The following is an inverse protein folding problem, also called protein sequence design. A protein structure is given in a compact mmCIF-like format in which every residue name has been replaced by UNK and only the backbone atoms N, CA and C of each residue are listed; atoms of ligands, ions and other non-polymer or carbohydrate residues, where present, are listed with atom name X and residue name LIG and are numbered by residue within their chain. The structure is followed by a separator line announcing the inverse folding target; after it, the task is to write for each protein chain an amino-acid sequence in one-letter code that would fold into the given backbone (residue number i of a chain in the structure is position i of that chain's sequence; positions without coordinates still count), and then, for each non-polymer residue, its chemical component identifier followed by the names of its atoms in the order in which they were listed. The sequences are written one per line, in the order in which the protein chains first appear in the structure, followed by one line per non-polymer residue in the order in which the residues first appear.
data_IF_427395442589
#
_entry.id   IF_427395442589
#
_cell.length_a   1.000
_cell.length_b   1.000
_cell.length_c   1.000
_cell.angle_alpha   90.00
_cell.angle_beta   90.00
_cell.angle_gamma   90.00
#
_symmetry.space_group_name_H-M   'P 1'
#
loop_
_entity.id
_entity.type
_entity.pdbx_description
1 polymer ?
#
# COMPACT_ATOMS: atom_id res chain seq x y z
N UNK A 1 8.95 2.16 -7.70
CA UNK A 1 7.72 2.43 -7.87
C UNK A 1 7.40 2.13 -9.66
N UNK A 2 7.33 4.24 -9.50
CA UNK A 2 6.82 4.53 -10.65
C UNK A 2 7.43 3.82 -12.08
N UNK A 3 8.64 3.20 -12.02
CA UNK A 3 9.28 2.61 -13.42
C UNK A 3 8.37 1.40 -13.43
N UNK A 4 7.82 0.48 -12.22
CA UNK A 4 6.98 -1.02 -12.30
C UNK A 4 5.41 -0.51 -12.63
N UNK A 5 5.53 1.04 -12.56
CA UNK A 5 3.77 1.42 -13.10
C UNK A 5 2.98 1.05 -11.72
N UNK A 6 3.70 1.24 -10.88
CA UNK A 6 3.09 1.46 -9.28
C UNK A 6 2.80 2.90 -9.50
N UNK A 7 1.73 3.88 -8.94
CA UNK A 7 1.39 4.93 -8.40
C UNK A 7 1.41 5.26 -7.24
N UNK A 8 2.52 6.72 -6.84
CA UNK A 8 2.65 6.76 -5.74
C UNK A 8 2.04 8.36 -5.82
N UNK A 9 0.50 8.03 -5.43
CA UNK A 9 -0.37 9.76 -5.22
C UNK A 9 -0.14 10.32 -4.40
N UNK A 10 0.62 10.27 -3.23
CA UNK A 10 1.00 11.33 -2.27
C UNK A 10 1.61 10.42 -1.15
N UNK A 11 2.63 11.31 -0.46
CA UNK A 11 3.36 11.28 -0.08
C UNK A 11 3.24 12.03 1.56
N UNK A 12 2.89 10.88 2.74
CA UNK A 12 2.40 11.61 4.06
C UNK A 12 3.88 11.43 5.05
N UNK A 13 4.14 12.93 5.30
CA UNK A 13 4.87 13.40 6.99
C UNK A 13 4.24 12.71 8.04
N UNK A 14 4.73 11.72 9.12
CA UNK A 14 4.61 12.00 9.89
C UNK A 14 5.44 12.35 11.42
N UNK A 15 5.60 12.45 12.34
CA UNK A 15 6.67 13.08 13.18
C UNK A 15 7.57 11.75 13.63
N UNK A 16 7.32 10.71 12.80
CA UNK A 16 7.89 9.45 13.19
C UNK A 16 9.07 8.75 11.85
N UNK A 17 8.28 9.50 10.87
CA UNK A 17 9.06 9.39 9.46
C UNK A 17 7.84 9.59 8.37
N UNK A 18 8.33 9.48 6.88
CA UNK A 18 7.12 9.78 6.07
C UNK A 18 6.63 8.56 5.39
N UNK A 19 5.38 8.00 4.71
CA UNK A 19 4.93 7.07 4.64
C UNK A 19 4.49 7.47 3.14
N UNK A 20 5.43 6.62 2.09
CA UNK A 20 4.77 6.74 0.78
C UNK A 20 3.31 5.62 0.49
N UNK A 21 1.99 6.25 -0.30
CA UNK A 21 1.14 5.80 -0.28
C UNK A 21 0.80 4.78 -1.56
N UNK A 22 1.09 4.01 -1.75
CA UNK A 22 1.59 2.84 -3.53
C UNK A 22 -0.08 2.61 -3.41
N UNK A 23 -0.84 3.21 -4.25
CA UNK A 23 -1.78 2.15 -5.10
C UNK A 23 -2.78 0.87 -5.26
N UNK A 24 -0.97 0.10 -5.60
CA UNK A 24 -1.11 -1.11 -5.60
C UNK A 24 0.44 -2.05 -4.86
N UNK A 25 0.17 -2.88 -4.34
CA UNK A 25 1.44 -3.43 -3.44
C UNK A 25 1.79 -3.99 -4.97
N UNK A 26 3.49 -4.16 -4.83
CA UNK A 26 4.19 -5.44 -6.12
C UNK A 26 3.46 -6.51 -5.86
N UNK A 27 2.81 -7.10 -7.08
CA UNK A 27 3.17 -8.75 -7.33
C UNK A 27 4.02 -9.77 -7.45
N UNK A 28 4.97 -9.50 -7.57
CA UNK A 28 6.40 -10.11 -7.97
C UNK A 28 6.85 -9.73 -6.95
N UNK A 29 8.12 -10.65 -5.66
CA UNK A 29 8.57 -10.37 -4.67
C UNK A 29 9.81 -9.55 -5.13
N UNK A 30 10.57 -10.11 -6.42
CA UNK A 30 11.53 -9.35 -6.92
C UNK A 30 11.49 -7.67 -7.33
N UNK A 31 10.06 -7.30 -7.99
CA UNK A 31 9.65 -5.81 -7.23
C UNK A 31 9.59 -5.55 -6.53
N UNK A 32 9.24 -5.80 -5.39
CA UNK A 32 8.76 -5.14 -3.67
C UNK A 32 10.75 -5.62 -3.41
N UNK A 33 11.61 -5.95 -3.55
CA UNK A 33 13.06 -6.07 -3.39
C UNK A 33 13.29 -5.06 -3.87
N UNK A 34 13.46 -4.83 -5.10
CA UNK A 34 14.65 -3.39 -5.73
C UNK A 34 13.56 -2.31 -4.99
N UNK A 35 12.31 -2.17 -4.59
CA UNK A 35 11.81 -0.58 -4.41
C UNK A 35 12.22 -0.88 -3.34
N UNK A 36 12.14 -1.76 -2.26
CA UNK A 36 12.79 -1.81 -0.75
C UNK A 36 13.81 -1.49 -0.35
N UNK A 37 14.91 -1.90 -1.48
CA UNK A 37 16.12 -1.41 -1.39
C UNK A 37 17.34 -0.06 -2.09
N UNK A 38 15.59 0.39 -2.89
CA UNK A 38 16.05 2.00 -3.40
C UNK A 38 15.78 3.05 -2.04
N UNK A 39 14.85 3.05 -1.32
CA UNK A 39 15.20 4.07 -0.04
C UNK A 39 16.45 3.47 0.88
N UNK A 40 16.71 2.47 1.03
CA UNK A 40 18.27 2.88 1.45
C UNK A 40 19.86 3.38 0.75
N UNK A 41 19.37 3.23 -0.51
CA UNK A 41 20.23 3.34 -2.01
C UNK A 41 20.32 4.85 -1.73
N UNK A 42 19.57 5.91 -1.30
CA UNK A 42 19.32 7.10 -1.94
C UNK A 42 19.92 7.58 -0.88
N UNK A 43 19.83 7.20 0.66
CA UNK A 43 20.46 7.64 1.85
C UNK A 43 22.15 7.54 1.49
N UNK A 44 22.22 6.31 1.19
CA UNK A 44 24.06 6.43 1.31
C UNK A 44 24.08 6.94 0.08
N UNK A 45 23.68 7.18 -1.13
CA UNK A 45 24.32 8.33 -2.04
C UNK A 45 24.20 9.65 -1.49
N UNK A 46 23.08 10.20 -1.01
CA UNK A 46 23.06 11.47 -0.25
C UNK A 46 24.24 11.64 0.70
N UNK A 47 24.69 10.28 1.83
CA UNK A 47 25.87 10.14 2.96
C UNK A 47 27.24 10.24 2.03
N UNK A 48 27.25 9.67 0.86
CA UNK A 48 28.69 9.46 0.38
C UNK A 48 28.58 10.69 -1.06
N UNK A 49 27.88 11.41 -1.25
CA UNK A 49 28.18 12.60 -2.00
C UNK A 49 28.55 13.41 -0.44
N UNK A 50 27.70 13.76 0.36
CA UNK A 50 28.59 14.43 1.53
C UNK A 50 29.55 14.46 2.08
N UNK A 51 30.59 13.36 2.09
CA UNK A 51 30.87 12.96 2.41
C UNK A 51 32.22 12.97 1.52
N UNK A 52 32.16 13.25 0.18
CA UNK A 52 32.96 13.80 -0.64
C UNK A 52 33.17 14.91 -0.56
N UNK A 53 32.15 16.08 -0.63
CA UNK A 53 31.72 17.23 -0.61
C UNK A 53 32.70 17.74 1.09
N UNK A 54 32.81 17.30 1.62
CA UNK A 54 33.62 17.74 3.21
C UNK A 54 35.02 17.10 3.21
N UNK A 55 35.47 16.76 1.86
CA UNK A 55 36.87 16.11 1.22
C UNK A 55 37.38 14.62 2.00
N UNK A 56 36.78 14.29 2.21
CA UNK A 56 37.15 12.80 2.63
C UNK A 56 37.62 12.42 3.85
N UNK A 57 38.41 13.68 4.41
CA UNK A 57 39.25 13.61 5.73
C UNK A 57 38.43 13.93 6.73
N UNK A 58 37.40 14.31 6.77
CA UNK A 58 36.53 14.92 8.23
C UNK A 58 36.16 13.31 8.61
N UNK A 59 36.94 13.32 9.48
CA UNK A 59 37.10 11.36 10.12
C UNK A 59 35.44 11.20 10.47
N UNK A 60 35.45 9.82 9.99
CA UNK A 60 34.22 9.05 10.57
C UNK A 60 34.11 9.79 12.31
N UNK A 61 34.97 9.77 13.34
CA UNK A 61 34.85 10.55 14.36
C UNK A 61 33.83 11.84 14.54
N UNK A 62 34.09 12.56 13.89
CA UNK A 62 32.91 13.92 13.34
C UNK A 62 31.81 13.62 12.97
N UNK A 63 31.75 12.21 12.50
CA UNK A 63 30.02 11.65 12.60
C UNK A 63 29.28 11.21 13.42
N UNK A 64 29.97 10.95 14.57
CA UNK A 64 30.11 10.13 15.53
C UNK A 64 28.74 11.06 16.50
N UNK A 65 29.40 12.19 16.71
CA UNK A 65 29.00 13.42 17.87
C UNK A 65 27.96 14.29 17.05
N UNK A 66 26.56 13.17 17.05
CA UNK A 66 25.49 13.95 16.02
C UNK A 66 24.95 15.04 17.65
N UNK A 67 25.61 15.37 18.86
CA UNK A 67 24.98 16.17 19.94
C UNK A 67 25.99 17.40 19.82
N UNK A 68 27.08 17.68 18.82
CA UNK A 68 27.73 19.24 18.99
C UNK A 68 27.70 19.92 18.42
N UNK A 69 26.99 21.11 19.51
CA UNK A 69 26.09 22.48 18.32
C UNK A 69 27.64 23.09 17.17
N UNK A 70 28.73 22.44 17.42
CA UNK A 70 29.53 23.10 16.31
C UNK A 70 29.80 22.32 14.97
N UNK A 71 29.58 21.11 14.66
CA UNK A 71 29.29 20.40 13.99
C UNK A 71 28.68 20.62 12.87
N UNK A 72 29.31 20.91 11.60
CA UNK A 72 29.18 21.14 10.23
C UNK A 72 27.52 20.51 9.56
N UNK A 73 26.63 21.08 9.43
CA UNK A 73 25.19 20.52 9.28
C UNK A 73 25.51 19.89 8.61
N UNK A 74 26.32 19.93 7.20
CA UNK A 74 26.30 18.59 6.33
C UNK A 74 26.69 17.20 6.93
N UNK A 75 27.78 17.38 7.89
CA UNK A 75 28.34 16.09 8.36
C UNK A 75 27.33 15.60 9.66
N UNK A 76 26.30 16.65 9.99
CA UNK A 76 24.95 16.31 11.15
C UNK A 76 24.01 15.61 9.82
N UNK A 77 23.80 16.14 8.60
CA UNK A 77 23.11 15.38 7.61
C UNK A 77 23.55 14.39 7.19
N UNK A 78 24.41 13.77 6.75
CA UNK A 78 25.24 12.64 6.48
C UNK A 78 25.84 11.36 7.71
N UNK A 79 25.30 12.13 9.03
CA UNK A 79 25.55 11.20 9.85
C UNK A 79 23.97 10.57 10.07
N UNK A 80 23.08 11.43 9.81
CA UNK A 80 21.43 10.78 9.80
C UNK A 80 20.98 10.23 8.99
N UNK A 81 21.63 10.59 7.58
CA UNK A 81 21.66 9.28 6.67
C UNK A 81 21.93 8.33 6.85
N UNK A 82 22.98 8.09 7.49
CA UNK A 82 23.64 6.72 7.96
C UNK A 82 23.14 5.68 9.17
N UNK A 83 22.81 6.52 9.75
CA UNK A 83 21.63 6.13 10.62
C UNK A 83 20.37 5.45 10.13
N UNK A 84 19.70 6.57 9.37
CA UNK A 84 18.70 6.30 8.45
C UNK A 84 19.27 4.73 7.79
N UNK A 85 20.18 4.49 7.44
CA UNK A 85 20.29 3.43 6.51
C UNK A 85 20.50 2.22 7.66
N UNK A 86 21.47 2.16 8.65
CA UNK A 86 21.23 1.50 9.62
C UNK A 86 20.10 0.72 10.35
N UNK A 87 19.52 2.13 10.58
CA UNK A 87 18.10 1.48 10.92
C UNK A 87 16.80 1.04 9.80
N UNK A 88 17.17 1.47 8.81
CA UNK A 88 15.91 0.82 7.52
C UNK A 88 16.50 -0.05 7.35
N UNK A 89 18.09 -1.04 7.58
CA UNK A 89 18.54 -1.92 6.85
C UNK A 89 18.06 -3.59 8.04
N UNK A 90 17.45 -2.96 9.27
CA UNK A 90 17.11 -4.02 10.06
C UNK A 90 16.34 -4.97 9.36
N UNK A 91 16.26 -6.43 9.74
CA UNK A 91 15.81 -7.06 8.63
C UNK A 91 14.17 -7.52 9.65
N UNK A 92 13.59 -6.51 9.81
CA UNK A 92 12.71 -6.72 10.73
C UNK A 92 11.30 -5.32 10.20
N UNK A 93 10.18 -6.39 10.58
CA UNK A 93 8.87 -4.52 10.11
C UNK A 93 9.36 -4.08 11.44
N UNK A 94 9.13 -2.57 10.95
CA UNK A 94 8.35 -2.04 10.53
C UNK A 94 9.10 -1.38 8.87
N UNK A 95 10.36 -1.90 8.97
CA UNK A 95 11.77 -1.30 8.61
C UNK A 95 11.74 -1.23 6.72
N UNK A 96 12.58 -0.94 6.16
CA UNK A 96 12.61 -1.31 4.86
C UNK A 96 13.15 -2.64 4.44
N UNK A 97 14.15 -2.61 5.88
CA UNK A 97 14.67 -4.30 5.69
C UNK A 97 13.78 -5.51 6.07
N UNK A 98 13.00 -5.69 6.85
CA UNK A 98 11.84 -5.71 6.42
C UNK A 98 11.02 -6.83 5.52
N UNK A 99 10.93 -5.86 4.60
CA UNK A 99 10.14 -5.75 2.89
C UNK A 99 11.36 -6.65 2.62
N UNK A 100 12.91 -6.37 2.64
CA UNK A 100 13.58 -6.76 1.65
C UNK A 100 14.05 -7.99 2.12
N UNK A 101 13.28 -8.53 3.62
CA UNK A 101 13.61 -9.88 4.28
C UNK A 101 12.31 -10.94 4.00
N UNK A 102 11.24 -9.95 3.94
CA UNK A 102 9.67 -10.76 3.28
C UNK A 102 10.02 -11.24 1.83
N UNK A 103 10.35 -10.11 0.95
CA UNK A 103 10.57 -10.53 -0.49
C UNK A 103 11.88 -11.53 -0.75
N UNK A 104 12.75 -12.05 0.19
CA UNK A 104 13.91 -12.87 -0.18
C UNK A 104 12.77 -14.07 -0.03
N UNK A 105 12.02 -13.87 1.80
CA UNK A 105 11.35 -15.34 1.70
C UNK A 105 10.42 -15.94 1.32
N UNK A 106 9.46 -14.88 0.36
CA UNK A 106 8.67 -14.48 -0.50
C UNK A 106 9.10 -15.81 -1.62
N UNK A 107 10.33 -16.13 -1.77
CA UNK A 107 10.55 -17.07 -2.80
C UNK A 107 10.52 -18.39 -2.60
N UNK A 108 10.46 -18.63 -1.08
CA UNK A 108 9.96 -20.19 -1.07
C UNK A 108 8.77 -20.43 0.20
N UNK A 109 8.34 -19.03 0.65
CA UNK A 109 6.99 -19.16 1.20
C UNK A 109 5.82 -18.70 0.80
N UNK A 110 4.47 -18.69 1.63
CA UNK A 110 3.81 -17.76 1.09
C UNK A 110 3.77 -16.36 1.54
N UNK A 111 3.39 -14.98 1.10
CA UNK A 111 3.54 -14.06 0.93
C UNK A 111 3.18 -13.73 2.65
N UNK A 112 2.49 -14.28 3.00
CA UNK A 112 1.98 -14.21 4.41
C UNK A 112 2.31 -14.56 5.22
N UNK A 113 3.42 -16.05 5.35
CA UNK A 113 3.93 -16.38 6.18
C UNK A 113 5.52 -15.69 6.12
N UNK A 114 5.77 -14.89 5.04
CA UNK A 114 7.06 -14.12 4.76
C UNK A 114 6.99 -12.99 5.67
N UNK A 115 5.78 -12.48 6.14
CA UNK A 115 5.68 -11.67 6.63
C UNK A 115 5.33 -11.47 8.09
N UNK A 116 4.77 -12.74 8.18
CA UNK A 116 4.73 -12.90 10.14
C UNK A 116 5.95 -12.98 10.51
N UNK A 117 6.57 -13.85 9.49
CA UNK A 117 8.48 -14.00 9.74
C UNK A 117 8.89 -12.23 10.40
N UNK A 118 9.04 -11.94 9.27
CA UNK A 118 10.04 -10.47 9.68
C UNK A 118 9.23 -9.67 10.50
N UNK A 119 7.50 -9.76 10.76
CA UNK A 119 7.09 -9.13 11.82
C UNK A 119 7.23 -9.55 13.35
N UNK A 120 7.22 -10.90 13.59
CA UNK A 120 7.69 -11.57 14.74
C UNK A 120 9.48 -11.13 15.61
N UNK A 121 10.16 -10.91 14.05
CA UNK A 121 11.45 -10.58 14.56
C UNK A 121 11.25 -8.80 14.87
N UNK A 122 10.24 -7.98 14.10
CA UNK A 122 10.43 -6.90 14.42
C UNK A 122 9.53 -7.02 15.99
N UNK A 123 8.81 -7.33 16.30
CA UNK A 123 8.13 -7.66 18.30
C UNK A 123 9.00 -8.27 18.93
N UNK A 124 10.13 -9.02 18.43
CA UNK A 124 11.16 -9.70 19.49
C UNK A 124 12.28 -8.06 19.68
N UNK A 125 12.10 -7.81 18.30
CA UNK A 125 13.23 -6.44 18.33
C UNK A 125 12.49 -5.19 19.49
N UNK A 126 11.24 -4.98 19.40
CA UNK A 126 10.62 -4.09 20.15
C UNK A 126 10.97 -4.46 21.43
N UNK A 127 10.62 -5.90 21.47
CA UNK A 127 10.91 -5.98 23.31
C UNK A 127 12.59 -6.45 23.54
N UNK A 128 13.20 -6.23 23.01
CA UNK A 128 14.72 -5.96 22.97
C UNK A 128 14.61 -4.03 23.50
N UNK A 129 14.28 -3.46 22.40
CA UNK A 129 14.22 -2.03 22.52
C UNK A 129 13.75 -1.55 24.13
N UNK A 130 12.19 -2.04 24.14
CA UNK A 130 12.14 -1.73 25.83
C UNK A 130 12.39 -2.29 26.55
N UNK A 131 13.28 -3.16 26.87
CA UNK A 131 13.91 -3.55 28.11
C UNK A 131 15.25 -3.19 28.34
N UNK A 132 15.91 -2.68 27.09
CA UNK A 132 17.26 -1.93 27.20
C UNK A 132 17.21 -0.41 27.40
N UNK A 133 15.43 -0.14 27.29
CA UNK A 133 14.89 1.46 27.53
C UNK A 133 14.61 1.33 28.90
N UNK A 134 14.25 0.33 29.69
CA UNK A 134 14.07 0.76 31.10
C UNK A 134 15.59 0.92 31.77
N UNK A 135 16.60 0.76 31.05
CA UNK A 135 18.04 0.92 32.01
C UNK A 135 18.42 2.26 31.38
N UNK A 136 18.43 2.17 30.13
CA UNK A 136 19.08 3.40 29.37
C UNK A 136 18.83 4.66 28.76
N UNK A 137 17.55 4.69 27.84
CA UNK A 137 16.60 5.44 27.45
C UNK A 137 15.38 5.06 27.52
N UNK A 138 14.39 5.84 28.14
CA UNK A 138 13.24 5.85 28.04
C UNK A 138 12.19 5.90 26.51
N UNK A 139 13.32 6.74 25.90
CA UNK A 139 12.63 6.86 24.43
C UNK A 139 12.91 5.62 23.70
N UNK A 140 13.28 4.50 24.48
CA UNK A 140 13.60 3.13 23.41
C UNK A 140 12.17 2.52 23.38
N UNK A 141 11.62 2.93 25.13
CA UNK A 141 10.33 2.29 25.43
C UNK A 141 9.41 2.73 24.26
N UNK A 142 9.17 3.90 24.20
CA UNK A 142 8.46 4.49 22.91
C UNK A 142 8.66 3.78 21.43
N UNK A 143 10.05 3.70 20.90
CA UNK A 143 10.43 3.50 19.84
C UNK A 143 9.80 2.24 19.92
N UNK A 144 10.02 0.92 20.95
CA UNK A 144 9.96 -0.40 20.85
C UNK A 144 8.22 -0.51 20.57
N UNK A 145 7.14 0.28 21.58
CA UNK A 145 5.80 -0.01 21.57
C UNK A 145 5.41 0.81 19.68
N UNK A 146 5.97 1.36 19.10
CA UNK A 146 5.98 2.06 17.80
C UNK A 146 6.04 0.73 16.93
N UNK A 147 6.88 0.15 17.36
CA UNK A 147 8.18 -1.07 16.20
C UNK A 147 7.18 -2.26 16.52
N UNK A 148 6.48 -2.65 17.62
CA UNK A 148 5.49 -3.90 18.19
C UNK A 148 4.47 -3.80 17.20
N UNK A 149 3.73 -2.04 17.15
CA UNK A 149 2.37 -1.86 17.26
C UNK A 149 2.29 -1.42 15.45
N UNK A 150 3.37 -1.68 14.73
CA UNK A 150 3.78 -1.52 13.38
C UNK A 150 4.02 -3.02 12.84
N UNK A 151 4.54 -3.44 13.49
CA UNK A 151 4.78 -5.16 12.81
C UNK A 151 3.65 -5.93 13.26
N UNK A 152 3.06 -5.36 14.35
CA UNK A 152 1.52 -6.31 14.22
C UNK A 152 0.54 -5.89 13.52
N UNK A 153 0.23 -4.39 13.28
CA UNK A 153 -0.53 -4.29 11.86
C UNK A 153 -0.19 -4.48 10.91
N UNK A 154 1.26 -5.04 10.13
CA UNK A 154 1.59 -5.42 9.43
C UNK A 154 0.87 -6.72 8.68
N UNK A 155 1.27 -7.25 10.03
CA UNK A 155 1.13 -9.05 10.02
C UNK A 155 -0.37 -9.08 9.83
N UNK A 156 -1.30 -8.20 10.94
CA UNK A 156 -3.15 -8.51 10.49
C UNK A 156 -2.96 -8.17 8.88
N UNK A 157 -2.76 -7.33 8.31
CA UNK A 157 -3.15 -6.52 7.03
C UNK A 157 -2.54 -7.62 6.19
N UNK A 158 -1.68 -8.30 6.17
CA UNK A 158 -1.18 -9.82 5.61
C UNK A 158 -1.68 -11.04 5.47
N UNK A 159 -2.81 -11.33 6.85
CA UNK A 159 -3.55 -12.19 7.03
C UNK A 159 -4.66 -12.11 6.57
N UNK A 160 -5.55 -11.02 6.44
CA UNK A 160 -6.91 -10.32 5.83
C UNK A 160 -6.78 -10.62 4.52
N UNK A 161 -5.47 -9.89 3.78
CA UNK A 161 -5.20 -10.05 2.30
C UNK A 161 -5.35 -11.75 1.94
N UNK A 162 -4.45 -12.46 3.02
CA UNK A 162 -4.58 -13.54 2.29
C UNK A 162 -5.87 -14.42 2.02
N UNK A 163 -6.67 -14.61 3.30
CA UNK A 163 -7.80 -14.71 3.48
C UNK A 163 -8.77 -14.00 1.87
N UNK A 164 -8.58 -13.01 1.98
CA UNK A 164 -9.75 -12.85 0.76
C UNK A 164 -9.00 -12.59 -0.65
N UNK A 165 -7.93 -13.41 -0.80
CA UNK A 165 -7.35 -14.14 -1.97
C UNK A 165 -7.76 -15.40 -1.73
N UNK A 166 -7.86 -16.06 -0.97
CA UNK A 166 -8.42 -17.31 -1.12
C UNK A 166 -10.24 -17.52 -1.24
N UNK A 167 -10.75 -16.66 -1.30
CA UNK A 167 -11.87 -16.72 -1.81
C UNK A 167 -12.07 -16.65 -3.23
N UNK A 168 -12.80 -17.27 -4.04
CA UNK A 168 -13.03 -17.16 -4.84
C UNK A 168 -14.47 -16.17 -5.36
N UNK A 169 -14.38 -15.28 -6.97
CA UNK A 169 -15.33 -14.49 -7.10
C UNK A 169 -16.80 -15.57 -7.05
N UNK A 170 -17.06 -16.59 -7.52
CA UNK A 170 -18.10 -17.29 -7.18
C UNK A 170 -18.39 -17.91 -6.18
N UNK A 171 -17.70 -17.92 -5.19
CA UNK A 171 -18.59 -18.04 -3.86
C UNK A 171 -19.20 -16.47 -3.35
N UNK A 172 -19.39 -15.89 -3.80
CA UNK A 172 -19.22 -14.26 -3.03
C UNK A 172 -20.40 -13.38 -4.12
N UNK A 173 -20.13 -14.18 -5.43
CA UNK A 173 -21.14 -13.21 -6.44
C UNK A 173 -22.48 -13.44 -5.98
N UNK A 174 -23.41 -12.75 -6.58
CA UNK A 174 -24.60 -12.71 -7.00
C UNK A 174 -25.08 -13.26 -8.25
N UNK A 175 -25.39 -14.16 -8.08
CA UNK A 175 -26.02 -15.07 -9.23
C UNK A 175 -26.91 -14.52 -10.17
N UNK A 176 -27.64 -13.99 -9.52
CA UNK A 176 -29.22 -13.94 -9.59
C UNK A 176 -29.39 -12.28 -8.89
N UNK A 177 -29.02 -11.84 -10.32
CA UNK A 177 -29.37 -10.81 -10.76
C UNK A 177 -30.49 -10.42 -12.10
N UNK A 178 -31.28 -8.74 -12.00
CA UNK A 178 -32.05 -8.55 -13.23
C UNK A 178 -31.35 -8.02 -14.01
N UNK A 179 -32.16 -8.09 -15.22
CA UNK A 179 -31.08 -7.93 -17.06
C UNK A 179 -32.23 -6.71 -17.54
N UNK A 180 -31.70 -6.30 -18.07
CA UNK A 180 -32.92 -5.57 -19.30
C UNK A 180 -32.61 -5.82 -20.39
N UNK A 181 -33.42 -5.94 -21.39
CA UNK A 181 -33.19 -5.95 -22.49
C UNK A 181 -32.76 -4.66 -23.46
N UNK A 182 -32.07 -4.63 -24.72
CA UNK A 182 -31.83 -3.37 -25.08
C UNK A 182 -33.01 -2.80 -25.66
N UNK A 183 -34.09 -2.90 -25.81
CA UNK A 183 -35.01 -2.33 -26.60
C UNK A 183 -36.10 -2.13 -24.98
N UNK A 184 -35.79 -2.56 -23.67
CA UNK A 184 -36.52 -2.48 -22.57
C UNK A 184 -36.76 -0.88 -22.54
N UNK A 185 -37.98 -0.05 -21.81
CA UNK A 185 -37.78 1.16 -21.76
C UNK A 185 -36.89 1.39 -20.26
N UNK A 186 -36.73 3.08 -20.36
CA UNK A 186 -36.12 3.60 -19.70
C UNK A 186 -37.58 3.59 -17.93
N UNK A 187 -38.80 3.64 -18.31
CA UNK A 187 -39.74 3.24 -17.18
C UNK A 187 -40.18 1.86 -16.85
N UNK A 188 -40.02 0.58 -17.27
CA UNK A 188 -39.36 -0.53 -17.23
C UNK A 188 -37.98 -0.60 -16.19
N UNK A 189 -37.22 0.01 -16.71
CA UNK A 189 -35.80 0.12 -16.03
C UNK A 189 -35.83 0.37 -14.65
N UNK A 190 -36.83 1.66 -14.66
CA UNK A 190 -36.59 2.38 -13.10
C UNK A 190 -37.85 1.57 -12.29
N UNK A 191 -38.86 0.87 -12.85
CA UNK A 191 -40.10 0.24 -12.07
C UNK A 191 -39.41 -0.88 -11.38
N UNK A 192 -38.17 -2.01 -12.20
CA UNK A 192 -37.45 -2.96 -11.97
C UNK A 192 -36.10 -2.43 -10.94
N UNK A 193 -35.64 -1.11 -10.82
CA UNK A 193 -34.68 -0.30 -9.83
C UNK A 193 -35.83 -0.02 -8.96
N UNK A 194 -36.88 0.10 -8.42
CA UNK A 194 -37.41 0.25 -7.42
C UNK A 194 -38.04 -1.60 -7.03
N UNK A 195 -38.25 -2.23 -7.76
CA UNK A 195 -38.54 -3.84 -7.33
C UNK A 195 -37.33 -4.34 -6.64
N UNK A 196 -36.03 -3.88 -7.00
CA UNK A 196 -35.02 -4.53 -6.63
C UNK A 196 -34.08 -4.03 -5.90
N UNK A 197 -32.68 -4.30 -4.88
CA UNK A 197 -32.10 -3.41 -4.49
C UNK A 197 -30.95 -3.44 -5.35
N UNK A 198 -30.87 -3.66 -6.71
CA UNK A 198 -29.57 -3.61 -7.58
C UNK A 198 -29.80 -2.08 -8.08
N UNK A 199 -28.60 -1.38 -8.20
CA UNK A 199 -28.45 -0.33 -8.77
C UNK A 199 -28.05 -0.37 -10.34
N UNK A 200 -27.35 -1.29 -10.25
CA UNK A 200 -26.59 -1.29 -11.85
C UNK A 200 -27.17 -2.52 -12.55
N UNK A 201 -27.67 -2.05 -14.01
CA UNK A 201 -28.24 -3.58 -14.60
C UNK A 201 -27.72 -3.99 -15.95
N UNK A 202 -27.08 -5.02 -16.28
CA UNK A 202 -26.61 -5.85 -17.06
C UNK A 202 -27.79 -5.40 -18.53
N UNK A 203 -27.45 -5.18 -19.42
CA UNK A 203 -28.10 -4.54 -20.58
C UNK A 203 -27.73 -6.25 -21.71
N UNK A 204 -28.33 -6.97 -21.62
CA UNK A 204 -28.72 -8.01 -23.05
C UNK A 204 -28.90 -7.65 -24.28
N UNK A 205 -28.44 -8.23 -25.33
CA UNK A 205 -29.29 -8.57 -26.62
C UNK A 205 -30.45 -10.00 -26.18
N UNK A 206 -31.15 -9.93 -27.63
CA UNK A 206 -32.06 -11.07 -27.04
C UNK A 206 -31.41 -12.39 -27.23
N UNK A 207 -30.39 -12.57 -27.61
CA UNK A 207 -29.81 -14.09 -27.39
C UNK A 207 -29.37 -14.21 -25.98
N UNK A 208 -29.13 -13.15 -25.06
CA UNK A 208 -28.75 -13.26 -23.97
C UNK A 208 -27.40 -12.84 -23.35
N UNK A 209 -26.63 -12.09 -24.67
CA UNK A 209 -25.80 -11.68 -24.02
C UNK A 209 -25.28 -10.37 -23.61
N UNK A 210 -24.09 -10.24 -23.13
CA UNK A 210 -23.98 -8.82 -22.42
C UNK A 210 -23.56 -7.78 -23.21
N UNK A 211 -24.40 -6.76 -23.61
CA UNK A 211 -24.19 -5.53 -24.30
C UNK A 211 -23.23 -4.08 -23.58
N UNK A 212 -24.07 -4.03 -22.53
CA UNK A 212 -23.03 -3.16 -21.50
C UNK A 212 -24.09 -2.81 -20.26
N UNK A 213 -23.68 -1.90 -19.60
CA UNK A 213 -24.16 -1.33 -18.18
C UNK A 213 -24.99 -0.46 -17.98
N UNK A 214 -26.26 -0.24 -17.36
CA UNK A 214 -26.62 0.98 -17.28
C UNK A 214 -27.34 1.40 -15.47
N UNK A 215 -26.03 1.76 -15.30
CA UNK A 215 -26.01 2.86 -13.57
C UNK A 215 -27.60 3.76 -13.30
N UNK A 216 -27.81 3.39 -12.14
CA UNK A 216 -29.13 4.13 -11.55
C UNK A 216 -29.33 5.64 -11.88
N UNK A 217 -27.84 6.12 -12.20
CA UNK A 217 -27.30 7.75 -12.34
C UNK A 217 -27.39 7.87 -13.93
N UNK A 218 -27.21 6.80 -14.78
CA UNK A 218 -27.59 6.87 -16.07
C UNK A 218 -28.92 6.91 -16.65
N UNK A 219 -30.20 6.48 -15.85
CA UNK A 219 -31.12 6.20 -16.06
C UNK A 219 -31.90 7.12 -15.75
N UNK A 220 -31.40 7.81 -14.74
CA UNK A 220 -32.09 9.29 -14.36
C UNK A 220 -31.85 10.23 -15.04
N UNK A 221 -30.72 10.51 -15.48
CA UNK A 221 -29.99 11.26 -16.54
C UNK A 221 -31.14 10.97 -17.69
N UNK A 222 -31.01 9.80 -18.81
CA UNK A 222 -31.91 9.44 -19.68
C UNK A 222 -33.11 9.76 -19.35
N UNK A 223 -33.67 9.95 -18.55
CA UNK A 223 -35.29 9.64 -18.15
C UNK A 223 -35.43 11.61 -18.24
N UNK A 224 -34.61 12.08 -17.72
CA UNK A 224 -34.57 14.18 -17.70
C UNK A 224 -34.59 14.27 -18.84
N UNK A 225 -33.56 13.06 -19.85
CA UNK A 225 -33.19 14.30 -21.04
C UNK A 225 -34.45 13.10 -22.32
N UNK A 226 -34.62 12.25 -22.23
CA UNK A 226 -35.35 11.53 -23.61
C UNK A 226 -36.79 10.94 -23.21
N UNK A 227 -37.34 10.96 -21.97
CA UNK A 227 -38.48 10.72 -21.71
C UNK A 227 -38.26 9.12 -20.77
N UNK A 228 -39.99 8.80 -20.57
CA UNK A 228 -40.09 7.21 -19.74
C UNK A 228 -39.85 6.24 -21.06
N UNK A 229 -40.42 6.30 -21.89
CA UNK A 229 -40.55 5.76 -23.20
C UNK A 229 -39.14 5.35 -23.87
N UNK A 230 -38.42 6.50 -24.13
CA UNK A 230 -36.63 5.90 -24.52
C UNK A 230 -36.31 4.52 -24.28
N UNK A 231 -35.51 3.79 -24.88
CA UNK A 231 -34.69 2.45 -24.96
C UNK A 231 -33.88 3.02 -23.97
N UNK A 232 -33.50 1.66 -23.18
CA UNK A 232 -32.09 1.74 -22.05
C UNK A 232 -31.04 1.81 -22.68
N UNK A 233 -30.93 1.03 -23.84
CA UNK A 233 -29.61 1.02 -25.26
C UNK A 233 -29.11 2.55 -25.31
N UNK A 234 -29.98 3.70 -25.13
CA UNK A 234 -29.86 5.19 -25.42
C UNK A 234 -28.98 5.62 -23.82
N UNK A 235 -28.90 4.66 -22.84
CA UNK A 235 -28.55 5.06 -21.73
C UNK A 235 -27.21 4.37 -21.23
N UNK A 236 -27.01 3.58 -21.80
CA UNK A 236 -25.97 2.00 -21.31
C UNK A 236 -24.70 2.52 -21.37
N UNK A 237 -23.70 2.11 -21.05
CA UNK A 237 -22.21 2.48 -21.04
C UNK A 237 -21.56 0.63 -21.80
N UNK A 238 -20.60 1.44 -22.80
CA UNK A 238 -19.88 0.03 -23.12
C UNK A 238 -18.77 0.59 -22.54
N UNK A 239 -17.98 -0.21 -22.02
CA UNK A 239 -16.75 -0.37 -20.74
C UNK A 239 -15.75 -1.17 -22.49
#
# INVERSE_FOLDING_TARGET
ARYFDISTPDITLFPIGGVARLERMPEEPGQEFVIAVAGPLVNVAIAALIFALLGGSAGVEQMAGIEDPRMNFLARLAGVNVFLVLFNMIPAFPMDGGRILRAALASRLSWSRATQIAATIGQGLAFVFGFVGLFYNPLLIFIGIFVYLAAAAEAQNAQIREVATSVLVGDVMITEFARLERSATLDEAIEMLLATTQHDFPVTDSAGRLEGLVTRNDMIRALKEKGPAAPVAGAMRHD
#
